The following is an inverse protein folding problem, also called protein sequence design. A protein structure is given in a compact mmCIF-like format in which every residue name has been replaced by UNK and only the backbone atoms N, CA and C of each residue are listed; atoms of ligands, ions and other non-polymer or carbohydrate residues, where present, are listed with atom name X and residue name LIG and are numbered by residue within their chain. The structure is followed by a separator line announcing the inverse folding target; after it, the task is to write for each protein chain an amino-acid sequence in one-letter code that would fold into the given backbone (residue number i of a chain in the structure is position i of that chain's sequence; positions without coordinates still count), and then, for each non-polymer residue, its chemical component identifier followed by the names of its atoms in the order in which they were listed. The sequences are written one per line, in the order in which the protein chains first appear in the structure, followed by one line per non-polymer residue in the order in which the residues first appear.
data_IF_413437885412
#
_entry.id   IF_413437885412
#
_cell.length_a   1.000
_cell.length_b   1.000
_cell.length_c   1.000
_cell.angle_alpha   90.00
_cell.angle_beta   90.00
_cell.angle_gamma   90.00
#
_symmetry.space_group_name_H-M   'P 1'
#
loop_
_entity.id
_entity.type
_entity.pdbx_description
1 polymer ?
#
# COMPACT_ATOMS: atom_id res chain seq x y z
N UNK A 1 0.96 15.58 1.67
CA UNK A 1 2.16 15.03 1.98
C UNK A 1 3.04 16.09 1.70
N UNK A 2 3.97 16.31 2.49
CA UNK A 2 5.02 17.55 2.14
C UNK A 2 5.94 17.23 1.01
N UNK A 3 5.95 18.40 -0.02
CA UNK A 3 7.02 17.79 -0.96
C UNK A 3 8.63 17.92 0.01
N UNK A 4 9.16 16.56 -0.73
CA UNK A 4 11.10 16.88 -0.06
C UNK A 4 11.32 17.15 -1.24
N UNK A 5 12.46 18.01 -0.98
CA UNK A 5 13.54 18.51 -2.05
C UNK A 5 15.29 18.09 -1.12
N UNK A 6 15.75 17.18 -1.82
CA UNK A 6 17.01 16.96 -1.33
C UNK A 6 18.18 16.74 -2.29
N UNK A 7 19.21 17.44 -2.09
CA UNK A 7 20.21 17.07 -3.06
C UNK A 7 21.15 15.67 -2.21
N UNK A 8 21.98 14.93 -3.72
CA UNK A 8 22.42 14.20 -3.73
C UNK A 8 23.74 14.23 -4.62
N UNK A 9 24.78 13.52 -4.16
CA UNK A 9 25.79 14.04 -4.97
C UNK A 9 25.98 12.17 -5.78
N UNK A 10 26.41 12.66 -6.57
CA UNK A 10 27.27 11.34 -7.78
C UNK A 10 28.36 11.03 -7.42
N UNK A 11 28.90 9.72 -7.11
CA UNK A 11 30.55 9.91 -6.72
C UNK A 11 31.40 9.56 -8.09
N UNK A 12 32.37 9.99 -8.21
CA UNK A 12 33.47 9.40 -8.79
C UNK A 12 33.14 8.11 -9.73
N UNK A 13 32.39 7.32 -8.96
CA UNK A 13 32.10 5.68 -9.83
C UNK A 13 30.88 5.80 -10.05
N UNK A 14 29.74 6.83 -10.31
CA UNK A 14 28.96 6.77 -10.87
C UNK A 14 27.42 6.26 -10.02
N UNK A 15 28.11 5.93 -8.53
CA UNK A 15 27.31 5.90 -7.68
C UNK A 15 25.88 7.05 -6.81
N UNK A 16 25.03 6.98 -6.68
CA UNK A 16 24.15 8.35 -5.88
C UNK A 16 23.69 7.20 -4.47
N UNK A 17 23.89 8.61 -3.29
CA UNK A 17 23.05 7.89 -2.00
C UNK A 17 21.66 8.42 -1.94
N UNK A 18 20.72 7.95 -1.72
CA UNK A 18 19.37 8.32 -1.48
C UNK A 18 19.40 8.71 0.22
N UNK A 19 19.00 10.39 0.22
CA UNK A 19 18.97 10.77 1.15
C UNK A 19 17.91 10.41 2.47
N UNK A 20 18.52 10.17 3.71
CA UNK A 20 17.70 10.09 4.35
C UNK A 20 16.15 9.91 4.55
N UNK A 21 15.29 11.06 3.86
CA UNK A 21 13.67 11.75 4.02
C UNK A 21 13.71 10.75 2.96
N UNK A 22 14.08 10.76 2.11
CA UNK A 22 13.96 9.75 0.54
C UNK A 22 13.85 8.10 0.66
N UNK A 23 14.71 8.17 1.34
CA UNK A 23 14.85 6.67 2.17
C UNK A 23 13.86 6.40 2.61
N UNK A 24 13.38 6.88 4.16
CA UNK A 24 12.21 6.81 4.66
C UNK A 24 11.16 6.82 4.24
N UNK A 25 10.93 8.07 2.96
CA UNK A 25 9.18 7.82 1.96
C UNK A 25 9.50 6.82 1.17
N UNK A 26 10.47 5.87 0.50
CA UNK A 26 10.47 4.92 -0.38
C UNK A 26 9.89 3.45 0.80
N UNK A 27 10.01 4.04 2.05
CA UNK A 27 10.36 2.51 2.91
C UNK A 27 11.36 1.31 2.64
N UNK A 28 12.60 1.96 1.86
CA UNK A 28 13.50 1.14 1.64
C UNK A 28 14.98 1.16 2.50
N UNK A 29 15.40 -0.17 3.10
CA UNK A 29 16.91 -0.57 3.97
C UNK A 29 18.00 -1.14 2.48
N UNK A 30 18.98 -0.95 3.54
CA UNK A 30 19.49 -1.47 2.72
C UNK A 30 20.66 -3.07 2.46
N UNK A 31 20.36 -3.31 0.84
CA UNK A 31 19.57 -4.63 -0.06
C UNK A 31 18.47 -4.34 -0.83
N UNK A 32 17.85 -3.33 -0.68
CA UNK A 32 16.15 -3.41 -1.72
C UNK A 32 16.98 -2.82 -2.46
N UNK A 33 15.78 -3.25 -3.21
CA UNK A 33 15.98 -2.44 -4.98
C UNK A 33 15.45 -1.27 -5.07
N UNK A 34 15.99 0.03 -6.08
CA UNK A 34 14.58 1.07 -5.63
C UNK A 34 14.51 0.65 -7.98
N UNK A 35 13.59 1.26 -8.42
CA UNK A 35 13.69 1.37 -9.70
C UNK A 35 13.42 2.86 -10.05
N UNK A 36 14.32 3.43 -11.36
CA UNK A 36 14.20 4.42 -12.16
C UNK A 36 12.81 3.84 -13.59
N UNK A 37 12.32 4.89 -13.14
CA UNK A 37 11.59 5.37 -14.76
C UNK A 37 11.79 6.89 -15.39
N UNK A 38 12.22 6.73 -16.75
CA UNK A 38 12.14 8.00 -17.06
C UNK A 38 10.79 7.88 -18.18
N UNK A 39 10.28 8.99 -17.45
CA UNK A 39 8.52 9.81 -18.37
C UNK A 39 8.73 10.17 -19.72
N UNK A 40 7.89 10.45 -20.12
CA UNK A 40 7.76 10.98 -21.54
C UNK A 40 7.89 12.64 -21.53
N UNK A 41 7.39 13.13 -20.18
CA UNK A 41 7.45 14.91 -19.58
C UNK A 41 9.22 14.65 -19.49
N UNK A 42 9.82 13.87 -19.04
CA UNK A 42 11.50 14.09 -18.87
C UNK A 42 11.41 14.01 -17.14
N UNK A 43 10.36 13.76 -16.76
CA UNK A 43 10.74 13.58 -15.39
C UNK A 43 11.45 12.29 -14.92
N UNK A 44 12.20 11.79 -14.09
CA UNK A 44 12.60 10.73 -13.64
C UNK A 44 11.76 10.42 -12.41
N UNK A 45 11.40 9.22 -12.02
CA UNK A 45 10.23 9.07 -11.03
C UNK A 45 11.34 7.53 -10.50
N UNK A 46 11.07 7.94 -8.77
CA UNK A 46 11.69 6.71 -8.29
C UNK A 46 10.75 6.08 -6.99
N UNK A 47 10.84 4.77 -7.54
CA UNK A 47 9.92 3.97 -6.55
C UNK A 47 10.88 3.08 -6.06
N UNK A 48 10.11 2.28 -4.81
CA UNK A 48 10.36 0.87 -4.49
C UNK A 48 10.88 0.13 -5.30
N UNK A 49 11.96 -0.69 -5.60
CA UNK A 49 11.79 -1.70 -6.41
C UNK A 49 10.59 -2.49 -6.31
N UNK A 50 9.95 -3.52 -6.88
CA UNK A 50 9.25 -4.90 -6.57
C UNK A 50 9.98 -5.85 -6.42
N UNK A 51 10.06 -6.54 -5.16
CA UNK A 51 10.37 -7.82 -4.88
C UNK A 51 9.09 -8.40 -5.03
N UNK A 52 8.72 -9.32 -6.24
CA UNK A 52 7.13 -9.92 -6.27
C UNK A 52 7.44 -10.70 -4.16
N UNK A 53 7.27 -10.27 -3.49
CA UNK A 53 6.49 -10.24 -2.48
C UNK A 53 5.42 -11.80 -3.16
N UNK A 54 6.07 -12.78 -3.25
CA UNK A 54 5.48 -13.98 -3.07
C UNK A 54 5.15 -14.66 -1.46
N UNK A 55 4.33 -14.44 -0.84
CA UNK A 55 3.87 -15.18 0.42
C UNK A 55 2.98 -16.36 -0.10
N UNK A 56 3.32 -17.62 -0.39
CA UNK A 56 2.76 -19.19 -0.53
C UNK A 56 1.79 -18.92 0.55
N UNK A 57 1.43 -18.36 1.84
CA UNK A 57 0.50 -18.61 2.79
C UNK A 57 -0.57 -17.96 2.53
N UNK A 58 -0.17 -16.63 2.13
CA UNK A 58 -1.30 -15.74 1.45
C UNK A 58 -2.05 -15.80 0.39
N UNK A 59 -1.04 -15.93 -0.94
CA UNK A 59 -1.47 -16.82 -2.41
C UNK A 59 -2.13 -17.79 -2.01
N UNK A 60 -2.07 -19.25 -1.11
CA UNK A 60 -2.65 -20.08 -1.11
C UNK A 60 -3.95 -19.87 0.09
N UNK A 61 -3.92 -19.18 0.95
CA UNK A 61 -5.52 -18.37 1.76
C UNK A 61 -6.39 -18.08 0.81
N UNK A 62 -5.74 -17.10 -0.01
CA UNK A 62 -6.76 -16.27 -1.19
C UNK A 62 -7.19 -16.79 -2.29
N UNK A 63 -6.37 -18.40 -2.42
CA UNK A 63 -7.05 -19.52 -3.47
C UNK A 63 -8.00 -19.93 -2.77
N UNK A 64 -8.10 -20.58 -1.23
CA UNK A 64 -8.99 -21.18 -0.95
C UNK A 64 -10.53 -20.35 -0.58
N UNK A 65 -10.20 -19.13 -0.64
CA UNK A 65 -11.42 -17.64 0.27
C UNK A 65 -12.25 -17.88 -1.37
N UNK A 66 -11.57 -17.73 -2.61
CA UNK A 66 -12.30 -17.30 -4.26
C UNK A 66 -12.98 -18.95 -3.88
N UNK A 67 -12.29 -19.63 -3.97
CA UNK A 67 -13.10 -21.08 -4.14
C UNK A 67 -14.05 -21.10 -3.63
N UNK A 68 -14.55 -20.62 -2.00
CA UNK A 68 -15.45 -21.15 -1.38
C UNK A 68 -16.68 -20.11 -1.43
N UNK A 69 -15.98 -18.72 -2.49
CA UNK A 69 -17.14 -17.74 -2.32
C UNK A 69 -17.80 -18.19 -4.23
N UNK A 70 -17.08 -18.77 -4.75
CA UNK A 70 -17.55 -19.08 -6.18
C UNK A 70 -18.65 -20.57 -5.73
N UNK A 71 -18.48 -21.27 -4.85
CA UNK A 71 -18.79 -22.54 -4.42
C UNK A 71 -20.31 -22.25 -3.70
N UNK A 72 -20.51 -20.72 -2.93
CA UNK A 72 -20.93 -20.29 -2.10
C UNK A 72 -21.04 -21.22 -0.80
N UNK A 73 -20.29 -21.91 -0.40
CA UNK A 73 -19.73 -22.48 0.71
C UNK A 73 -19.07 -20.89 1.88
N UNK A 74 -19.42 -21.27 2.75
CA UNK A 74 -18.96 -20.11 4.29
C UNK A 74 -19.32 -18.54 3.85
N UNK A 75 -20.09 -18.50 2.96
CA UNK A 75 -21.04 -17.34 2.30
C UNK A 75 -22.26 -16.92 3.05
N UNK A 76 -22.44 -15.78 4.11
CA UNK A 76 -23.55 -16.03 4.82
C UNK A 76 -23.82 -14.36 4.69
N UNK A 77 -25.49 -14.07 4.39
CA UNK A 77 -26.00 -13.02 4.53
C UNK A 77 -25.50 -12.23 5.81
N UNK A 78 -25.56 -10.45 5.48
CA UNK A 78 -25.52 -10.02 6.56
C UNK A 78 -26.11 -10.32 7.81
N UNK A 79 -25.85 -10.10 9.28
CA UNK A 79 -26.79 -10.28 10.16
C UNK A 79 -27.70 -8.71 10.54
N UNK A 80 -28.82 -9.62 10.30
CA UNK A 80 -30.16 -8.42 10.64
C UNK A 80 -29.98 -7.14 11.12
N UNK A 81 -29.46 -7.06 12.01
CA UNK A 81 -28.71 -5.49 13.42
C UNK A 81 -27.94 -5.19 11.87
N UNK A 82 -26.44 -5.35 11.54
CA UNK A 82 -25.71 -4.85 10.85
C UNK A 82 -26.32 -4.31 9.43
N UNK A 83 -26.92 -5.06 8.71
CA UNK A 83 -27.81 -4.74 7.65
C UNK A 83 -28.71 -3.52 7.75
N UNK A 84 -29.54 -3.48 9.02
CA UNK A 84 -30.14 -2.29 9.04
C UNK A 84 -29.19 -1.15 9.55
N UNK A 85 -28.28 -1.50 10.49
CA UNK A 85 -26.94 -0.33 10.77
C UNK A 85 -26.56 0.35 9.68
N UNK A 86 -26.18 -0.42 8.27
CA UNK A 86 -25.65 -0.19 7.15
C UNK A 86 -26.08 0.08 6.22
N UNK A 87 -28.18 0.11 6.38
CA UNK A 87 -28.95 1.43 5.57
C UNK A 87 -29.50 2.23 6.09
N UNK A 88 -29.47 2.46 7.29
CA UNK A 88 -29.72 3.36 8.21
C UNK A 88 -28.76 4.69 7.85
N UNK A 89 -27.23 3.95 7.46
CA UNK A 89 -26.08 4.95 7.30
C UNK A 89 -25.67 5.22 6.02
N UNK A 90 -26.36 4.80 4.81
CA UNK A 90 -26.22 4.60 3.62
C UNK A 90 -26.16 5.56 3.07
N UNK A 91 -26.56 6.54 3.62
CA UNK A 91 -26.94 7.89 2.64
C UNK A 91 -26.03 9.18 3.43
N UNK A 92 -25.07 8.56 4.27
CA UNK A 92 -24.75 10.11 4.91
C UNK A 92 -23.23 9.72 3.83
N UNK A 93 -23.42 11.12 3.99
CA UNK A 93 -21.42 11.80 3.22
C UNK A 93 -20.18 11.20 4.51
N UNK A 94 -19.41 10.04 3.67
CA UNK A 94 -18.51 9.53 4.06
C UNK A 94 -17.28 10.54 3.67
N UNK A 95 -16.75 11.03 4.76
CA UNK A 95 -15.10 12.49 4.52
C UNK A 95 -14.04 11.25 4.47
N UNK A 96 -14.22 10.63 3.61
CA UNK A 96 -12.73 9.44 3.53
C UNK A 96 -11.14 10.44 3.71
N UNK A 97 -10.70 10.74 4.40
CA UNK A 97 -9.34 11.29 4.61
C UNK A 97 -8.98 12.11 6.20
N UNK A 98 -9.76 11.87 7.55
CA UNK A 98 -9.44 11.94 8.42
C UNK A 98 -8.80 11.10 8.94
N UNK A 99 -7.02 11.14 9.27
CA UNK A 99 -5.95 10.17 10.15
C UNK A 99 -7.06 9.53 10.98
N UNK A 100 -7.26 8.16 11.23
CA UNK A 100 -7.78 7.44 13.01
C UNK A 100 -7.03 7.65 13.48
N UNK A 101 -6.28 8.76 14.27
CA UNK A 101 -5.60 8.63 15.82
C UNK A 101 -6.38 7.50 16.38
N UNK A 102 -7.52 7.29 16.54
CA UNK A 102 -7.72 6.26 17.57
C UNK A 102 -6.66 5.19 18.02
N UNK A 103 -6.27 5.13 19.07
CA UNK A 103 -5.50 4.19 19.65
C UNK A 103 -6.34 2.60 19.89
N UNK A 104 -6.04 1.97 18.99
CA UNK A 104 -6.55 0.23 18.88
C UNK A 104 -5.91 -0.30 20.57
N UNK A 105 -6.70 -0.51 21.22
CA UNK A 105 -6.45 -0.98 22.50
C UNK A 105 -6.96 -2.60 21.90
N UNK A 106 -5.88 -3.51 21.89
CA UNK A 106 -5.94 -5.05 22.17
C UNK A 106 -5.98 -5.34 23.93
#
# INVERSE_FOLDING_TARGET
MPNVKELATVTSKGQLTLPKAVRQALGVEAGDKVAFELREDGQVVVSRGEAEHEDPAIGAFLTLLARDIEAGRNIRGLPEELARTMLEHAGHEVVLGDDFDGRVEI
#
